data_IF_311652388456
#
_entry.id   IF_311652388456
#
_cell.length_a   1.000
_cell.length_b   1.000
_cell.length_c   1.000
_cell.angle_alpha   90.00
_cell.angle_beta   90.00
_cell.angle_gamma   90.00
#
_symmetry.space_group_name_H-M   'P 1'
#
loop_
_entity.id
_entity.type
_entity.pdbx_description
1 polymer ?
#
# COMPACT_ATOMS: atom_id res chain seq x y z
N UNK A 1 43.27 18.87 65.89
CA UNK A 1 43.34 17.54 65.98
C UNK A 1 41.49 17.53 66.53
N UNK A 2 40.67 17.06 66.21
CA UNK A 2 40.42 15.69 65.04
C UNK A 2 39.13 15.61 64.72
N UNK A 3 39.37 15.02 63.24
CA UNK A 3 38.11 14.39 63.32
C UNK A 3 36.27 14.34 63.37
N UNK A 4 35.74 14.66 62.42
CA UNK A 4 34.03 14.91 61.81
C UNK A 4 34.08 13.14 61.95
N UNK A 5 33.26 12.70 62.63
CA UNK A 5 32.51 11.58 62.13
C UNK A 5 31.14 11.49 61.32
N UNK A 6 31.28 10.35 60.27
CA UNK A 6 30.72 10.48 59.76
C UNK A 6 29.28 9.31 60.11
N UNK A 7 28.15 9.14 59.38
CA UNK A 7 26.90 8.33 59.18
C UNK A 7 25.25 8.78 60.02
N UNK A 8 24.50 8.56 59.41
CA UNK A 8 23.64 7.91 58.80
C UNK A 8 22.66 8.95 58.24
N UNK A 9 22.55 8.42 56.58
CA UNK A 9 21.56 8.93 55.53
C UNK A 9 19.96 7.78 55.53
N UNK A 10 18.89 7.34 56.13
CA UNK A 10 17.84 6.58 55.88
C UNK A 10 17.90 6.38 54.41
N UNK A 11 18.21 5.43 54.07
CA UNK A 11 17.66 4.59 52.69
C UNK A 11 16.22 3.66 52.98
N UNK A 12 15.44 4.46 51.95
CA UNK A 12 13.95 4.26 51.31
C UNK A 12 14.09 2.95 50.70
N UNK A 13 13.42 2.06 50.70
CA UNK A 13 13.47 1.29 49.35
C UNK A 13 13.20 1.32 48.22
N UNK A 14 13.76 1.33 46.85
CA UNK A 14 12.95 1.22 45.81
C UNK A 14 11.95 0.49 45.27
N UNK A 15 10.79 0.14 45.46
CA UNK A 15 9.83 -0.46 45.61
C UNK A 15 9.75 -0.65 43.39
N UNK A 16 10.36 -2.12 43.23
CA UNK A 16 10.38 -2.47 42.30
C UNK A 16 8.81 -2.80 41.52
N UNK A 17 8.76 -2.23 41.01
CA UNK A 17 7.36 -1.89 39.87
C UNK A 17 6.87 -3.52 39.70
N UNK A 18 5.80 -4.21 39.95
CA UNK A 18 5.04 -5.84 39.93
C UNK A 18 4.53 -5.20 38.56
N UNK A 19 3.93 -6.03 37.79
CA UNK A 19 3.86 -6.39 36.17
C UNK A 19 2.30 -6.31 36.56
N UNK A 20 1.60 -6.62 37.75
CA UNK A 20 -0.08 -5.98 38.27
C UNK A 20 0.22 -4.46 37.52
N UNK A 21 1.29 -2.92 38.31
CA UNK A 21 1.30 -2.21 38.18
C UNK A 21 1.29 -1.60 36.80
N UNK A 22 2.34 -2.32 35.76
CA UNK A 22 2.08 -2.03 34.02
C UNK A 22 0.49 -2.51 33.62
N UNK A 23 0.13 -3.43 33.62
CA UNK A 23 -1.53 -4.01 33.40
C UNK A 23 -2.38 -2.82 33.92
N UNK A 24 -2.26 -2.46 35.38
CA UNK A 24 -3.39 -0.94 35.83
C UNK A 24 -3.04 0.73 34.70
N UNK A 25 -2.20 0.03 34.91
CA UNK A 25 -1.45 1.78 34.40
C UNK A 25 -2.13 1.45 32.59
N UNK A 26 -1.58 0.37 31.80
CA UNK A 26 -2.23 -0.28 30.52
C UNK A 26 -3.54 0.35 30.69
N UNK A 27 -4.13 -0.69 31.31
CA UNK A 27 -5.98 -0.33 31.17
C UNK A 27 -6.32 1.07 31.32
N UNK A 28 -5.45 1.76 32.48
CA UNK A 28 -6.32 3.48 32.66
C UNK A 28 -5.53 3.81 31.46
N UNK A 29 -4.65 3.85 30.77
CA UNK A 29 -4.39 4.55 29.40
C UNK A 29 -5.41 4.01 28.35
N UNK A 30 -5.82 3.08 28.52
CA UNK A 30 -6.93 2.25 27.74
C UNK A 30 -7.85 3.08 28.13
N UNK A 31 -8.36 3.19 29.22
CA UNK A 31 -9.99 3.78 29.47
C UNK A 31 -9.94 5.73 29.20
N UNK A 32 -8.92 6.23 28.90
CA UNK A 32 -8.81 7.68 28.83
C UNK A 32 -9.36 8.03 27.32
N UNK A 33 -10.06 8.27 27.70
CA UNK A 33 -11.06 9.26 26.51
C UNK A 33 -10.31 10.16 25.75
N UNK A 34 -10.51 10.72 24.32
CA UNK A 34 -9.88 11.56 23.96
C UNK A 34 -9.84 12.92 24.58
N UNK A 35 -8.69 14.02 25.17
CA UNK A 35 -9.14 14.90 25.62
C UNK A 35 -10.33 15.47 24.56
N UNK A 36 -10.72 16.75 25.11
CA UNK A 36 -11.66 17.76 24.81
C UNK A 36 -11.42 17.88 22.99
N UNK A 37 -12.13 17.53 21.85
CA UNK A 37 -11.66 17.70 20.67
C UNK A 37 -11.83 19.44 20.54
N UNK A 38 -10.81 20.18 20.29
CA UNK A 38 -10.38 21.86 19.86
C UNK A 38 -11.53 21.65 19.16
N UNK A 39 -12.36 22.86 18.86
CA UNK A 39 -13.31 22.98 17.54
C UNK A 39 -12.11 23.10 16.23
N UNK A 40 -12.17 23.00 15.06
CA UNK A 40 -11.15 23.03 14.45
C UNK A 40 -11.77 24.62 13.63
N UNK A 41 -10.57 25.71 13.54
CA UNK A 41 -10.26 26.67 13.30
C UNK A 41 -10.05 26.80 11.75
N UNK A 42 -10.53 27.69 11.38
CA UNK A 42 -10.11 28.38 9.87
C UNK A 42 -8.54 28.28 9.80
N UNK A 43 -7.59 27.48 10.33
CA UNK A 43 -6.58 27.33 10.46
C UNK A 43 -6.17 25.88 10.02
N UNK A 44 -7.05 25.42 10.72
CA UNK A 44 -7.16 23.56 10.53
C UNK A 44 -7.20 23.52 9.06
N UNK A 45 -8.18 23.86 8.65
CA UNK A 45 -8.40 23.83 7.13
C UNK A 45 -7.33 23.78 5.94
N UNK A 46 -6.68 25.22 6.16
CA UNK A 46 -5.43 25.90 5.34
C UNK A 46 -4.03 24.78 4.91
N UNK A 47 -4.36 24.07 3.98
CA UNK A 47 -3.02 23.15 3.69
C UNK A 47 -1.80 24.31 3.36
N UNK A 48 -0.85 23.65 4.28
CA UNK A 48 0.50 24.00 4.02
C UNK A 48 1.49 23.56 3.02
N UNK A 49 0.65 22.87 1.98
CA UNK A 49 0.63 21.93 0.57
C UNK A 49 1.87 20.81 1.17
N UNK A 50 2.03 20.42 2.01
CA UNK A 50 3.30 19.18 2.09
C UNK A 50 2.91 17.85 2.00
N UNK A 51 3.65 16.84 1.45
CA UNK A 51 2.91 15.72 1.52
C UNK A 51 2.32 15.23 2.83
N UNK A 52 2.87 15.20 4.22
CA UNK A 52 2.33 14.32 4.76
C UNK A 52 1.06 15.28 5.42
N UNK A 53 0.46 16.50 5.05
CA UNK A 53 -0.13 16.69 5.44
C UNK A 53 -1.46 16.02 4.65
N UNK A 54 -1.20 15.93 3.43
CA UNK A 54 -2.05 15.45 2.05
C UNK A 54 -2.11 14.02 2.51
N UNK A 55 -1.22 13.26 2.73
CA UNK A 55 -1.18 11.71 3.22
C UNK A 55 -1.87 11.26 4.22
N UNK A 56 -2.73 12.12 4.97
CA UNK A 56 -3.06 12.01 6.66
C UNK A 56 -4.35 11.28 6.72
N UNK A 57 -5.54 11.64 5.81
CA UNK A 57 -6.76 10.49 5.53
C UNK A 57 -6.26 8.74 5.15
N UNK A 58 -4.93 8.86 4.34
CA UNK A 58 -4.77 7.61 4.17
C UNK A 58 -3.62 6.36 4.98
N UNK A 59 -3.33 7.44 5.95
CA UNK A 59 -2.67 6.84 6.90
C UNK A 59 -3.94 6.74 8.36
N UNK A 60 -5.25 7.97 8.20
CA UNK A 60 -5.89 6.78 9.53
C UNK A 60 -6.88 6.01 8.67
N UNK A 61 -7.02 5.76 7.87
CA UNK A 61 -7.56 4.48 7.30
C UNK A 61 -6.55 3.44 7.40
N UNK A 62 -5.40 3.51 7.38
CA UNK A 62 -4.35 2.04 7.61
C UNK A 62 -4.59 1.99 8.91
N UNK A 63 -4.92 2.75 9.93
CA UNK A 63 -4.95 2.10 10.81
C UNK A 63 -6.24 1.41 11.59
N UNK A 64 -7.31 1.89 10.89
CA UNK A 64 -8.63 1.52 10.89
C UNK A 64 -8.42 -0.28 10.35
N UNK A 65 -7.25 -0.79 9.71
CA UNK A 65 -7.35 -2.02 9.11
C UNK A 65 -6.48 -2.75 9.59
N UNK A 66 -5.76 -1.97 10.55
CA UNK A 66 -4.63 -2.57 11.75
C UNK A 66 -3.31 -2.53 10.73
N UNK A 67 -3.01 -1.34 10.09
CA UNK A 67 -1.62 -1.16 9.03
C UNK A 67 -0.71 0.08 9.90
N UNK A 68 0.37 0.04 9.86
CA UNK A 68 1.12 0.79 10.25
C UNK A 68 0.92 1.82 11.37
N UNK A 69 1.14 0.99 12.37
CA UNK A 69 0.50 2.17 14.08
C UNK A 69 1.35 3.17 14.47
N UNK A 70 1.75 3.69 13.84
CA UNK A 70 2.17 5.30 13.93
C UNK A 70 1.29 6.50 14.84
N UNK A 71 2.03 7.00 15.75
CA UNK A 71 1.18 8.23 16.08
C UNK A 71 1.53 9.22 16.10
N UNK A 72 0.84 10.59 16.14
CA UNK A 72 0.50 11.66 15.73
C UNK A 72 0.43 12.59 14.27
N UNK A 73 -0.40 11.45 13.40
CA UNK A 73 -0.70 11.83 12.55
C UNK A 73 -1.82 12.51 11.80
N UNK A 74 -2.29 12.78 12.96
CA UNK A 74 -3.01 14.21 12.57
C UNK A 74 -2.14 15.55 12.71
N UNK A 75 -1.05 15.46 13.58
CA UNK A 75 -0.42 16.54 13.46
C UNK A 75 0.26 17.14 12.58
N UNK A 76 0.00 18.36 12.21
CA UNK A 76 0.95 19.33 11.60
C UNK A 76 2.07 19.32 10.89
N UNK A 77 2.94 19.40 12.38
CA UNK A 77 4.19 18.90 12.33
C UNK A 77 4.64 17.53 12.29
N UNK A 78 5.36 17.04 11.42
CA UNK A 78 6.33 15.83 11.15
C UNK A 78 6.63 15.11 12.32
N UNK A 79 7.63 16.17 12.67
CA UNK A 79 8.58 16.05 14.12
C UNK A 79 7.24 14.94 14.96
N UNK A 80 6.04 15.66 15.06
CA UNK A 80 5.66 14.77 16.48
C UNK A 80 4.92 13.31 16.06
N UNK A 81 5.25 13.16 14.84
CA UNK A 81 5.13 11.48 14.38
C UNK A 81 6.05 11.05 15.15
N UNK A 82 5.50 9.52 15.74
CA UNK A 82 6.31 8.81 16.93
C UNK A 82 5.62 7.18 16.85
N UNK A 83 6.28 6.52 16.71
CA UNK A 83 6.20 4.81 16.80
C UNK A 83 6.22 4.42 18.51
N UNK A 84 5.82 3.34 18.60
CA UNK A 84 5.41 3.02 19.74
C UNK A 84 4.88 1.92 19.93
N UNK A 85 5.80 0.76 20.09
CA UNK A 85 5.31 -0.87 20.07
C UNK A 85 4.43 -1.06 21.48
N UNK A 86 4.21 -0.70 22.64
CA UNK A 86 3.13 -0.57 23.68
C UNK A 86 1.80 0.35 23.11
N UNK A 87 1.48 1.02 22.20
CA UNK A 87 0.44 1.82 21.71
C UNK A 87 -0.74 0.37 21.30
N UNK A 88 -1.91 0.60 21.62
CA UNK A 88 -3.02 0.23 21.61
C UNK A 88 -3.19 0.17 20.11
N UNK A 89 -3.30 1.01 19.25
CA UNK A 89 -3.06 0.39 17.81
C UNK A 89 -1.70 -0.53 17.43
N UNK A 90 -0.61 -0.55 18.28
CA UNK A 90 0.95 -1.47 17.97
C UNK A 90 -0.07 -3.02 18.36
N UNK A 91 -0.63 -2.92 19.40
CA UNK A 91 -1.48 -4.22 20.40
C UNK A 91 -2.28 -4.64 19.09
N UNK A 92 -3.39 -3.72 18.42
CA UNK A 92 -4.41 -4.16 17.23
C UNK A 92 -3.86 -5.10 16.20
N UNK A 93 -2.32 -4.25 15.75
CA UNK A 93 -1.43 -4.91 14.68
C UNK A 93 -0.86 -6.68 15.16
N UNK A 94 -0.52 -6.39 16.28
CA UNK A 94 -0.05 -7.57 16.97
C UNK A 94 -1.28 -8.80 16.97
N UNK A 95 -2.15 -8.40 17.19
CA UNK A 95 -3.38 -9.40 17.04
C UNK A 95 -3.22 -9.54 15.72
N UNK A 96 -3.54 -8.95 14.65
CA UNK A 96 -4.32 -9.46 14.13
C UNK A 96 -3.03 -9.80 12.75
N UNK A 97 -1.80 -9.37 12.81
CA UNK A 97 -0.59 -10.25 13.16
C UNK A 97 -0.64 -11.57 13.07
N UNK A 98 -0.75 -12.03 14.27
CA UNK A 98 -1.07 -13.36 14.87
C UNK A 98 -2.30 -14.05 14.22
N UNK A 99 -3.14 -13.52 13.64
CA UNK A 99 -4.74 -14.27 13.04
C UNK A 99 -4.22 -14.34 11.73
N UNK A 100 -3.30 -13.47 10.57
CA UNK A 100 -2.92 -13.73 9.70
C UNK A 100 -2.04 -14.87 9.44
N UNK A 101 -1.51 -14.85 10.61
CA UNK A 101 -0.16 -16.10 10.66
C UNK A 101 -0.62 -17.32 10.73
N UNK A 102 -1.60 -17.45 11.87
CA UNK A 102 -2.46 -18.25 11.90
C UNK A 102 -2.81 -19.09 10.41
N UNK A 103 -3.88 -18.38 9.71
CA UNK A 103 -4.61 -18.61 8.40
C UNK A 103 -3.54 -18.47 7.57
N UNK A 104 -2.50 -18.31 7.43
CA UNK A 104 -1.37 -18.22 6.27
C UNK A 104 -0.66 -19.84 6.96
N UNK A 105 -0.52 -20.04 8.25
CA UNK A 105 -0.10 -21.19 8.38
C UNK A 105 -0.64 -22.61 8.01
N UNK A 106 -2.22 -22.44 8.07
CA UNK A 106 -3.03 -23.19 7.67
C UNK A 106 -3.22 -23.56 6.20
N UNK A 107 -3.30 -22.74 5.49
CA UNK A 107 -3.15 -22.37 4.41
C UNK A 107 -2.13 -23.24 3.20
N UNK A 108 -1.30 -22.75 3.75
CA UNK A 108 0.36 -23.81 3.40
C UNK A 108 0.07 -24.90 4.36
N UNK A 109 -0.67 -25.58 4.85
CA UNK A 109 -0.55 -26.80 5.19
C UNK A 109 -1.57 -27.80 4.55
N UNK A 110 -2.54 -26.88 3.92
CA UNK A 110 -3.57 -27.27 3.24
C UNK A 110 -3.32 -27.30 1.72
N UNK A 111 -2.68 -26.60 1.46
CA UNK A 111 -1.70 -26.64 0.28
C UNK A 111 -0.86 -27.90 -0.02
N UNK A 112 0.10 -28.13 0.87
CA UNK A 112 0.95 -29.02 1.48
C UNK A 112 0.05 -30.12 1.19
N UNK A 113 -0.98 -30.66 1.17
CA UNK A 113 -1.99 -32.02 1.37
C UNK A 113 -1.27 -32.67 0.23
N UNK A 114 -1.78 -34.16 0.41
CA UNK A 114 -1.32 -35.36 -0.46
C UNK A 114 -1.95 -34.80 -2.13
N UNK A 115 -3.09 -33.72 -2.35
CA UNK A 115 -3.52 -33.85 -3.81
C UNK A 115 -3.10 -32.03 -3.77
N UNK A 116 -2.23 -32.02 -5.09
CA UNK A 116 -1.82 -30.62 -5.53
C UNK A 116 -3.43 -29.62 -6.30
N UNK A 117 -3.60 -28.81 -5.89
CA UNK A 117 -4.76 -28.47 -6.42
C UNK A 117 -4.38 -26.48 -6.57
N UNK A 118 -4.90 -26.43 -7.99
CA UNK A 118 -4.60 -24.82 -7.93
C UNK A 118 -4.79 -23.85 -7.33
N UNK A 119 -6.16 -24.07 -7.04
CA UNK A 119 -7.28 -23.05 -5.92
C UNK A 119 -6.20 -23.58 -4.88
N UNK A 120 -5.85 -24.26 -4.11
CA UNK A 120 -5.18 -24.08 -2.79
C UNK A 120 -4.25 -23.69 -2.85
N UNK A 121 -2.77 -23.15 -3.72
CA UNK A 121 -2.01 -22.35 -4.13
C UNK A 121 -2.18 -21.36 -4.30
N UNK A 122 -3.20 -20.75 -4.82
CA UNK A 122 -4.00 -19.50 -4.86
C UNK A 122 -4.39 -18.78 -3.43
N UNK A 123 -4.99 -19.50 -2.63
CA UNK A 123 -5.51 -19.37 -1.10
C UNK A 123 -3.85 -18.92 -0.40
N UNK A 124 -3.02 -19.96 -0.40
CA UNK A 124 -1.58 -20.07 0.11
C UNK A 124 -1.26 -18.88 -0.33
N UNK A 125 -0.79 -18.42 -1.27
CA UNK A 125 -0.56 -17.10 -1.68
C UNK A 125 -1.04 -16.12 -1.45
N UNK A 126 -2.78 -15.96 -1.20
CA UNK A 126 -3.04 -14.62 -0.99
C UNK A 126 -2.46 -14.30 0.55
N UNK A 127 -2.56 -15.49 1.74
CA UNK A 127 -2.31 -15.09 2.97
C UNK A 127 -0.97 -15.05 3.49
N UNK A 128 -0.52 -15.67 2.25
CA UNK A 128 1.48 -15.78 3.05
C UNK A 128 1.57 -13.90 2.35
N UNK A 129 1.02 -13.32 0.98
CA UNK A 129 1.31 -12.21 0.59
C UNK A 129 0.96 -11.38 1.45
N UNK A 130 -0.33 -11.62 2.11
CA UNK A 130 -0.82 -10.83 3.23
C UNK A 130 -0.08 -10.24 4.16
N UNK A 131 0.26 -11.86 4.92
CA UNK A 131 1.14 -11.85 6.24
C UNK A 131 2.64 -10.89 5.59
N UNK A 132 3.20 -11.08 4.42
CA UNK A 132 4.25 -10.62 4.43
C UNK A 132 4.21 -8.93 4.18
N UNK A 133 3.38 -8.44 3.52
CA UNK A 133 3.01 -7.16 3.19
C UNK A 133 2.25 -6.60 4.69
N UNK A 134 1.93 -7.09 5.88
CA UNK A 134 1.46 -6.47 7.21
C UNK A 134 3.03 -6.29 8.08
N UNK A 135 3.97 -7.35 7.78
CA UNK A 135 5.47 -7.43 8.33
C UNK A 135 6.12 -6.00 7.54
N UNK A 136 6.30 -5.78 6.13
CA UNK A 136 6.63 -4.46 5.59
C UNK A 136 6.06 -3.46 5.90
N UNK A 137 4.78 -2.78 6.24
CA UNK A 137 4.47 -2.36 6.85
C UNK A 137 4.63 -1.91 8.41
N UNK A 138 4.95 -2.85 9.05
CA UNK A 138 5.29 -2.92 10.55
C UNK A 138 6.56 -1.77 10.65
N UNK A 139 7.48 -2.66 9.85
CA UNK A 139 9.07 -2.08 9.92
C UNK A 139 9.07 -0.29 8.99
N UNK A 140 7.88 0.02 7.99
CA UNK A 140 7.96 0.73 7.39
C UNK A 140 7.73 2.26 8.35
N UNK A 141 6.40 1.78 9.18
CA UNK A 141 5.54 2.53 10.24
C UNK A 141 7.24 2.81 11.64
N UNK A 142 8.22 1.93 11.63
CA UNK A 142 9.24 2.23 12.24
C UNK A 142 10.31 3.92 11.68
N UNK A 143 10.43 3.78 10.60
CA UNK A 143 11.08 4.97 9.84
C UNK A 143 10.45 5.86 9.30
N UNK A 144 9.10 5.89 9.12
CA UNK A 144 7.77 6.55 8.86
C UNK A 144 8.41 8.02 8.93
N UNK A 145 8.63 8.06 10.78
CA UNK A 145 8.75 9.34 10.89
C UNK A 145 9.85 10.26 10.74
N UNK A 146 10.97 9.08 10.26
CA UNK A 146 12.28 10.00 9.75
C UNK A 146 12.31 10.42 8.65
N UNK A 147 11.72 9.37 7.79
CA UNK A 147 11.48 9.70 6.31
C UNK A 147 10.55 11.18 6.22
N UNK A 148 9.15 10.89 6.96
CA UNK A 148 8.57 12.45 6.92
C UNK A 148 9.23 13.62 7.15
N UNK A 149 10.11 13.66 8.10
CA UNK A 149 11.09 14.73 8.07
C UNK A 149 12.05 15.32 7.55
N UNK A 150 12.53 14.21 7.04
CA UNK A 150 13.26 13.99 5.81
C UNK A 150 12.43 14.76 4.45
N UNK A 151 11.65 14.73 3.59
CA UNK A 151 10.41 14.69 2.66
C UNK A 151 10.13 16.01 3.04
N UNK A 152 9.76 16.09 4.24
CA UNK A 152 9.10 17.87 4.34
C UNK A 152 10.27 19.11 4.22
N UNK A 153 11.58 18.79 4.53
CA UNK A 153 12.98 19.37 4.47
C UNK A 153 13.05 19.51 3.17
N UNK A 154 12.67 18.87 1.99
CA UNK A 154 13.20 18.60 0.73
C UNK A 154 11.86 19.57 0.47
N UNK A 155 10.76 19.26 0.27
CA UNK A 155 9.57 20.34 0.37
C UNK A 155 9.51 21.31 0.65
N UNK A 156 10.14 22.02 1.60
CA UNK A 156 10.36 23.23 1.98
C UNK A 156 11.21 24.03 1.43
N UNK A 157 12.21 23.33 0.47
CA UNK A 157 13.50 23.74 -0.34
C UNK A 157 13.41 23.83 -1.91
N UNK A 158 11.79 23.72 -2.09
CA UNK A 158 10.95 23.71 -3.34
C UNK A 158 10.54 25.14 -3.51
N UNK A 159 10.36 25.85 -5.11
CA UNK A 159 9.45 26.73 -5.27
C UNK A 159 8.19 26.70 -4.49
N UNK A 160 8.16 28.21 -3.79
CA UNK A 160 7.18 28.35 -2.89
C UNK A 160 5.43 28.44 -3.74
N UNK A 161 4.59 27.78 -2.93
CA UNK A 161 3.27 27.15 -3.87
C UNK A 161 2.73 28.79 -4.14
N UNK A 162 2.26 29.62 -4.44
CA UNK A 162 1.62 31.15 -4.81
C UNK A 162 0.08 30.55 -4.00
N UNK A 163 -0.67 30.06 -4.55
CA UNK A 163 -2.04 30.12 -4.13
C UNK A 163 -2.15 28.98 -3.40
N UNK A 164 -3.42 29.26 -2.51
CA UNK A 164 -3.89 28.28 -1.79
C UNK A 164 -4.63 27.00 -2.59
N UNK A 165 -4.81 27.21 -3.43
CA UNK A 165 -5.48 26.02 -4.79
C UNK A 165 -4.10 25.16 -4.95
N UNK A 166 -2.76 25.91 -5.62
CA UNK A 166 -1.84 24.72 -5.33
C UNK A 166 -1.42 23.96 -4.65
N UNK A 167 -1.69 24.55 -3.03
CA UNK A 167 -1.41 24.04 -1.55
C UNK A 167 -2.41 22.60 -1.67
N UNK A 168 -3.31 22.88 -2.38
CA UNK A 168 -4.48 21.81 -1.78
C UNK A 168 -4.88 21.22 -2.93
N UNK A 169 -4.25 21.14 -4.15
CA UNK A 169 -4.57 20.04 -5.13
C UNK A 169 -3.75 19.19 -5.18
N UNK A 170 -2.84 18.24 -4.43
CA UNK A 170 -2.07 17.60 -4.02
C UNK A 170 -2.93 16.71 -3.28
N UNK A 171 -3.57 17.51 -1.89
CA UNK A 171 -4.49 16.69 -0.97
C UNK A 171 -5.22 16.31 -1.52
N UNK A 172 -6.20 16.84 -2.55
CA UNK A 172 -7.46 17.14 -2.90
C UNK A 172 -7.26 15.61 -3.92
N UNK A 173 -6.06 15.67 -4.91
CA UNK A 173 -6.02 14.40 -5.71
C UNK A 173 -5.45 13.09 -4.64
N UNK A 174 -5.13 12.97 -4.42
CA UNK A 174 -4.71 12.04 -2.75
C UNK A 174 -6.42 11.42 -2.18
N UNK A 175 -6.61 12.53 -1.65
CA UNK A 175 -7.88 12.01 -1.26
C UNK A 175 -9.03 11.37 -2.22
N UNK A 176 -9.14 12.03 -3.86
CA UNK A 176 -10.34 11.53 -4.52
C UNK A 176 -9.78 10.15 -4.78
N UNK A 177 -8.07 10.01 -5.45
CA UNK A 177 -7.93 9.03 -6.05
C UNK A 177 -8.15 7.49 -4.63
N UNK A 178 -8.04 8.24 -3.23
CA UNK A 178 -8.21 7.11 -2.76
C UNK A 178 -9.16 6.64 -2.08
N UNK A 179 -10.65 7.46 -2.42
CA UNK A 179 -11.95 7.24 -2.15
C UNK A 179 -12.09 6.51 -3.07
N UNK A 180 -11.83 6.41 -5.25
CA UNK A 180 -12.22 5.85 -5.81
C UNK A 180 -11.69 4.65 -5.61
N UNK A 181 -10.39 4.35 -5.11
CA UNK A 181 -9.48 2.53 -4.92
C UNK A 181 -10.55 2.09 -3.94
N UNK A 182 -11.00 2.36 -3.03
CA UNK A 182 -11.51 1.79 -1.40
C UNK A 182 -13.16 1.68 -2.04
N UNK A 183 -13.46 2.41 -2.62
CA UNK A 183 -14.86 2.00 -3.07
C UNK A 183 -14.60 1.09 -4.21
N UNK A 184 -14.17 0.62 -5.22
CA UNK A 184 -13.67 -0.24 -6.09
C UNK A 184 -13.24 -1.83 -4.48
N UNK A 185 -12.29 -1.32 -4.28
CA UNK A 185 -11.98 -2.52 -3.41
C UNK A 185 -13.35 -2.84 -2.27
N UNK A 186 -13.88 -1.91 -2.40
CA UNK A 186 -15.71 -2.67 -1.30
C UNK A 186 -16.72 -3.13 -2.51
N UNK A 187 -16.94 -2.85 -3.48
CA UNK A 187 -17.40 -3.39 -4.39
C UNK A 187 -16.97 -4.89 -4.73
N UNK A 188 -15.66 -4.88 -5.17
CA UNK A 188 -15.19 -6.46 -5.54
C UNK A 188 -15.32 -6.71 -4.40
N UNK A 189 -15.26 -6.66 -2.78
CA UNK A 189 -15.23 -7.48 -1.88
C UNK A 189 -16.49 -7.83 -1.76
N UNK A 190 -17.54 -6.82 -1.84
CA UNK A 190 -19.26 -7.28 -1.58
C UNK A 190 -20.00 -8.12 -2.70
N UNK A 191 -19.38 -8.17 -3.77
CA UNK A 191 -19.58 -8.89 -4.63
C UNK A 191 -19.28 -10.18 -4.84
N UNK A 192 -17.87 -10.54 -4.62
CA UNK A 192 -17.32 -11.36 -3.82
C UNK A 192 -18.05 -12.45 -2.76
N UNK A 193 -18.68 -11.75 -1.74
CA UNK A 193 -19.38 -12.70 -1.18
C UNK A 193 -20.79 -12.70 -1.66
N UNK A 194 -21.40 -12.08 -2.27
CA UNK A 194 -22.76 -11.86 -3.50
C UNK A 194 -22.68 -13.46 -4.00
N UNK A 195 -21.31 -13.18 -4.96
CA UNK A 195 -21.41 -14.56 -5.52
C UNK A 195 -21.01 -16.05 -4.90
N UNK A 196 -20.70 -16.05 -3.28
CA UNK A 196 -20.36 -16.94 -2.87
C UNK A 196 -21.60 -17.24 -1.98
N UNK A 197 -22.11 -16.39 -2.12
CA UNK A 197 -23.65 -17.21 -1.27
C UNK A 197 -24.42 -17.09 -1.69
N UNK A 198 -24.99 -16.85 -3.49
CA UNK A 198 -25.59 -17.23 -4.04
C UNK A 198 -25.22 -18.53 -4.53
N UNK A 199 -24.03 -18.84 -4.56
CA UNK A 199 -23.55 -20.01 -4.69
C UNK A 199 -24.14 -21.38 -3.95
N UNK A 200 -23.59 -21.42 -2.66
CA UNK A 200 -24.06 -21.85 -1.73
C UNK A 200 -25.58 -21.92 -1.42
N UNK A 201 -26.25 -21.48 -1.68
CA UNK A 201 -27.60 -21.56 -1.38
C UNK A 201 -28.24 -22.50 -2.87
N UNK A 202 -27.47 -22.43 -3.83
CA UNK A 202 -28.19 -23.26 -5.24
C UNK A 202 -27.61 -24.59 -4.97
N UNK A 203 -26.38 -25.17 -4.38
CA UNK A 203 -25.77 -26.19 -4.47
C UNK A 203 -25.79 -26.89 -2.56
N UNK A 204 -27.36 -27.46 -2.68
CA UNK A 204 -27.49 -27.99 -1.24
C UNK A 204 -26.66 -29.44 -0.54
N UNK A 205 -25.65 -29.20 -0.15
CA UNK A 205 -25.13 -30.59 0.45
C UNK A 205 -25.44 -30.26 2.27
N UNK A 206 -25.87 -29.01 2.42
CA UNK A 206 -25.76 -29.43 4.08
C UNK A 206 -27.20 -28.06 4.72
N UNK A 207 -27.75 -28.59 5.85
CA UNK A 207 -28.98 -28.03 6.08
C UNK A 207 -28.72 -26.62 6.81
N UNK A 208 -27.40 -25.80 7.12
CA UNK A 208 -27.20 -24.58 7.40
C UNK A 208 -26.94 -23.77 6.14
N UNK A 209 -27.05 -23.10 5.40
CA UNK A 209 -26.80 -22.11 4.28
C UNK A 209 -25.41 -21.40 4.98
N UNK A 210 -25.21 -20.57 6.92
CA UNK A 210 -23.91 -20.42 6.56
C UNK A 210 -23.15 -21.20 7.16
N UNK A 211 -23.09 -22.65 7.66
CA UNK A 211 -22.34 -23.33 7.77
C UNK A 211 -21.44 -23.73 6.71
N UNK A 212 -22.62 -23.87 5.74
CA UNK A 212 -21.79 -24.12 4.31
C UNK A 212 -20.96 -23.22 3.11
N UNK A 213 -21.47 -21.90 3.72
CA UNK A 213 -20.98 -20.72 3.38
C UNK A 213 -19.08 -20.98 3.62
N UNK A 214 -19.28 -20.68 4.95
CA UNK A 214 -17.55 -21.23 6.05
C UNK A 214 -17.01 -22.43 5.19
N UNK A 215 -17.39 -23.52 5.51
CA UNK A 215 -16.46 -24.68 5.25
C UNK A 215 -16.13 -24.66 3.92
N UNK A 216 -17.04 -23.94 2.51
CA UNK A 216 -16.81 -24.36 1.23
C UNK A 216 -15.47 -23.07 0.85
N UNK A 217 -16.15 -21.68 1.53
CA UNK A 217 -14.95 -20.70 1.30
C UNK A 217 -13.45 -20.78 2.13
N UNK A 218 -13.53 -21.57 3.33
CA UNK A 218 -12.68 -21.49 4.25
C UNK A 218 -12.04 -22.77 4.64
N UNK A 219 -12.46 -23.62 3.52
CA UNK A 219 -11.67 -25.24 3.55
C UNK A 219 -10.85 -25.73 4.20
N UNK A 220 -9.49 -24.78 3.98
CA UNK A 220 -8.55 -24.59 4.75
C UNK A 220 -7.95 -24.81 6.18
N UNK A 221 -9.15 -24.10 6.76
CA UNK A 221 -9.43 -24.09 8.33
C UNK A 221 -10.39 -24.86 8.59
N UNK A 222 -11.52 -24.68 7.81
CA UNK A 222 -12.49 -26.03 8.40
C UNK A 222 -12.49 -27.85 7.50
N UNK A 223 -11.39 -28.08 7.43
CA UNK A 223 -10.96 -29.41 7.29
C UNK A 223 -10.47 -29.99 8.04
N UNK A 224 -9.90 -29.08 9.03
CA UNK A 224 -8.75 -29.57 10.66
C UNK A 224 -10.21 -28.94 11.90
N UNK A 225 -11.02 -28.34 11.57
CA UNK A 225 -11.44 -27.82 12.88
C UNK A 225 -12.81 -27.74 12.80
N UNK A 226 -13.75 -28.39 13.29
CA UNK A 226 -15.36 -28.27 13.54
C UNK A 226 -15.80 -26.75 13.34
N UNK A 227 -16.61 -26.51 12.52
CA UNK A 227 -17.29 -25.23 12.52
C UNK A 227 -17.67 -24.55 14.04
N UNK A 228 -17.35 -23.38 14.07
CA UNK A 228 -17.78 -22.75 15.70
C UNK A 228 -18.48 -21.08 15.26
N UNK A 229 -19.35 -20.90 15.63
CA UNK A 229 -19.93 -19.59 15.39
C UNK A 229 -18.72 -18.30 15.73
N UNK A 230 -17.78 -18.44 16.72
CA UNK A 230 -16.81 -17.32 17.14
C UNK A 230 -15.62 -17.73 16.11
N UNK A 231 -15.47 -18.93 15.88
CA UNK A 231 -14.15 -19.00 14.86
C UNK A 231 -14.65 -18.85 13.40
N UNK A 232 -15.60 -19.21 12.89
CA UNK A 232 -16.48 -18.18 11.52
C UNK A 232 -16.43 -16.35 11.83
N UNK A 233 -16.76 -16.16 12.44
CA UNK A 233 -16.51 -14.88 12.69
C UNK A 233 -14.87 -14.46 12.57
N UNK A 234 -14.32 -14.75 13.55
CA UNK A 234 -12.59 -14.61 13.92
C UNK A 234 -12.23 -14.86 12.50
N UNK A 235 -12.29 -16.01 11.55
CA UNK A 235 -11.79 -16.33 9.96
C UNK A 235 -12.34 -15.25 9.03
N UNK A 236 -13.39 -14.92 9.19
CA UNK A 236 -14.07 -13.64 8.56
C UNK A 236 -13.44 -12.84 8.55
N UNK A 237 -13.49 -12.07 10.14
CA UNK A 237 -12.66 -10.57 10.38
C UNK A 237 -11.08 -10.80 9.98
N UNK A 238 -10.33 -11.92 10.17
CA UNK A 238 -9.05 -11.65 9.56
C UNK A 238 -9.05 -11.64 7.70
N UNK A 239 -9.98 -12.29 7.83
CA UNK A 239 -10.27 -12.67 5.90
C UNK A 239 -10.27 -10.75 5.63
N UNK A 240 -10.98 -10.39 5.89
CA UNK A 240 -11.62 -8.46 5.71
C UNK A 240 -10.72 -7.83 5.66
N UNK A 241 -10.07 -8.17 7.02
CA UNK A 241 -8.82 -7.17 6.48
C UNK A 241 -7.48 -7.48 5.39
N UNK A 242 -7.17 -8.92 5.44
CA UNK A 242 -6.57 -9.25 4.37
C UNK A 242 -6.54 -8.69 3.12
N UNK A 243 -8.34 -9.06 2.63
CA UNK A 243 -9.07 -8.18 1.70
C UNK A 243 -8.47 -6.79 1.72
N UNK A 244 -8.74 -5.69 2.54
CA UNK A 244 -8.35 -4.34 2.43
C UNK A 244 -6.85 -3.80 2.77
N UNK A 245 -6.17 -5.10 3.12
CA UNK A 245 -4.58 -4.66 2.98
C UNK A 245 -4.23 -5.14 1.29
N UNK A 246 -4.47 -5.74 0.68
CA UNK A 246 -4.49 -5.79 -0.82
C UNK A 246 -4.53 -4.33 -1.68
N UNK A 247 -5.45 -4.17 -1.35
CA UNK A 247 -5.94 -3.12 -1.69
C UNK A 247 -4.91 -1.71 -1.28
N UNK A 248 -4.72 -1.48 -0.01
CA UNK A 248 -4.01 -0.37 0.54
C UNK A 248 -2.55 -0.65 0.05
N UNK A 249 -2.11 -2.02 0.13
CA UNK A 249 -0.55 -1.91 -0.85
C UNK A 249 -0.50 -1.42 -2.04
N UNK A 250 -1.55 -1.06 -3.22
CA UNK A 250 -1.54 -0.87 -4.04
C UNK A 250 -1.58 0.65 -4.34
N UNK A 251 -2.58 1.02 -3.22
CA UNK A 251 -3.03 2.56 -3.17
C UNK A 251 -1.94 3.06 -2.38
N UNK A 252 -1.53 3.02 -1.34
CA UNK A 252 -0.28 3.24 -0.81
C UNK A 252 1.02 3.67 -2.02
N UNK A 253 1.33 2.87 -2.90
CA UNK A 253 2.58 3.13 -3.96
C UNK A 253 2.03 4.29 -4.76
N UNK A 254 0.41 3.95 -4.88
CA UNK A 254 0.30 5.39 -5.71
C UNK A 254 0.19 6.64 -5.03
N UNK A 255 0.02 6.53 -4.00
CA UNK A 255 -0.37 7.75 -3.50
C UNK A 255 1.54 8.37 -2.99
N UNK A 256 2.05 7.64 -2.38
CA UNK A 256 4.26 7.81 -2.33
C UNK A 256 4.50 8.32 -4.33
N UNK A 257 3.72 7.72 -4.83
CA UNK A 257 4.48 8.07 -6.07
C UNK A 257 3.50 9.55 -6.65
N UNK A 258 2.60 9.79 -6.39
CA UNK A 258 2.30 10.94 -6.58
C UNK A 258 2.87 12.45 -5.76
N UNK A 259 2.49 12.08 -4.58
CA UNK A 259 4.27 13.13 -3.93
C UNK A 259 5.25 13.13 -4.59
N UNK A 260 5.91 12.04 -4.57
CA UNK A 260 7.14 12.11 -5.75
C UNK A 260 7.08 12.80 -6.58
N UNK A 261 5.84 12.78 -7.77
CA UNK A 261 5.89 13.36 -8.91
C UNK A 261 5.55 14.85 -8.87
N UNK A 262 4.67 15.07 -7.46
CA UNK A 262 4.33 16.59 -6.83
C UNK A 262 5.58 17.49 -6.92
N UNK A 263 6.71 16.85 -6.62
CA UNK A 263 7.62 16.96 -6.04
C UNK A 263 8.60 17.79 -7.40
N UNK A 264 8.56 16.98 -8.25
CA UNK A 264 9.14 17.62 -9.59
C UNK A 264 8.22 18.13 -10.21
N UNK A 265 7.29 18.17 -10.72
CA UNK A 265 6.22 19.16 -10.88
C UNK A 265 6.12 20.40 -10.46
N UNK A 266 6.68 20.56 -8.95
CA UNK A 266 7.37 21.62 -8.52
C UNK A 266 8.25 22.77 -9.20
N UNK A 267 9.15 21.73 -9.18
CA UNK A 267 10.91 22.20 -10.04
C UNK A 267 10.14 22.56 -11.48
N UNK A 268 9.57 21.69 -12.08
CA UNK A 268 9.11 21.56 -13.36
C UNK A 268 8.57 22.69 -14.08
N UNK A 269 7.34 23.44 -13.30
CA UNK A 269 6.37 24.41 -13.46
C UNK A 269 7.34 25.75 -13.00
N UNK A 270 8.44 25.77 -12.18
CA UNK A 270 9.11 27.03 -11.94
C UNK A 270 10.20 27.21 -13.10
N UNK A 271 10.43 26.33 -13.74
CA UNK A 271 11.92 26.44 -15.06
C UNK A 271 10.87 26.24 -16.06
N UNK A 272 9.38 26.02 -16.35
CA UNK A 272 8.72 26.28 -17.08
C UNK A 272 8.59 27.75 -17.25
N UNK A 273 8.30 28.82 -16.62
CA UNK A 273 8.15 30.35 -16.28
C UNK A 273 9.14 31.01 -16.88
N UNK A 274 10.70 30.34 -16.87
CA UNK A 274 11.56 31.14 -16.91
C UNK A 274 12.17 30.44 -18.75
N UNK A 275 11.02 29.80 -19.21
CA UNK A 275 11.42 29.01 -20.78
C UNK A 275 11.93 30.19 -22.13
N UNK A 276 13.22 29.90 -22.72
CA UNK A 276 14.16 30.56 -23.42
C UNK A 276 14.49 32.01 -22.95
N UNK A 277 14.32 32.08 -21.43
CA UNK A 277 14.90 33.51 -20.46
C UNK A 277 16.09 33.05 -20.72
N UNK A 278 17.62 34.06 -20.97
CA UNK A 278 18.74 34.08 -20.72
C UNK A 278 18.63 34.27 -18.75
N UNK A 279 19.36 33.08 -17.75
CA UNK A 279 19.43 33.27 -16.89
C UNK A 279 20.81 33.33 -16.49
N UNK A 280 21.19 33.63 -15.23
CA UNK A 280 22.45 33.11 -14.70
C UNK A 280 22.95 31.81 -14.19
N UNK A 281 24.13 31.89 -14.41
CA UNK A 281 24.69 30.33 -13.74
C UNK A 281 24.51 30.12 -12.43
N UNK A 282 24.38 30.98 -11.30
CA UNK A 282 23.55 30.53 -10.40
C UNK A 282 22.33 30.35 -10.13
N UNK A 283 21.58 30.75 -11.03
CA UNK A 283 20.10 30.44 -10.87
C UNK A 283 20.17 28.51 -11.48
N UNK A 284 20.82 28.25 -12.70
CA UNK A 284 20.95 26.80 -12.99
C UNK A 284 21.55 26.09 -11.72
N UNK A 285 22.87 26.33 -10.88
CA UNK A 285 23.27 25.74 -10.03
C UNK A 285 22.26 25.46 -8.62
N UNK A 286 21.33 26.81 -8.62
CA UNK A 286 19.99 26.70 -7.32
C UNK A 286 19.04 25.54 -7.83
N UNK A 287 18.54 25.79 -8.79
CA UNK A 287 17.55 24.57 -9.57
C UNK A 287 17.87 23.43 -9.63
N UNK A 288 19.59 22.88 -10.11
CA UNK A 288 20.19 21.71 -9.83
C UNK A 288 20.29 21.23 -8.75
N UNK A 289 20.84 22.21 -7.77
CA UNK A 289 20.51 21.35 -6.46
C UNK A 289 19.30 20.95 -6.01
N UNK A 290 18.07 21.93 -6.22
CA UNK A 290 16.52 21.50 -5.57
C UNK A 290 16.57 20.31 -6.47
N UNK A 291 16.80 19.87 -7.79
CA UNK A 291 16.18 18.91 -8.71
C UNK A 291 16.95 17.71 -7.54
N UNK A 292 18.49 17.74 -7.94
CA UNK A 292 19.03 16.38 -6.57
C UNK A 292 18.61 16.24 -5.38
N UNK A 293 18.40 17.08 -4.66
CA UNK A 293 17.78 17.19 -3.25
C UNK A 293 16.10 16.17 -3.32
N UNK A 294 15.50 16.63 -4.68
CA UNK A 294 14.33 15.66 -5.26
C UNK A 294 14.81 14.14 -5.84
N UNK A 295 15.73 14.15 -6.28
CA UNK A 295 16.74 12.48 -6.67
C UNK A 295 16.84 12.09 -5.50
N UNK A 296 17.59 12.67 -4.55
CA UNK A 296 18.14 11.68 -3.58
C UNK A 296 17.19 11.47 -2.49
N UNK A 297 15.92 12.24 -2.76
CA UNK A 297 14.63 11.92 -1.91
C UNK A 297 13.94 10.46 -2.04
N UNK A 298 13.71 10.34 -4.22
CA UNK A 298 13.17 9.38 -4.33
C UNK A 298 13.76 8.31 -4.08
N UNK A 299 15.38 8.13 -4.18
CA UNK A 299 16.09 6.75 -3.72
C UNK A 299 16.01 6.55 -2.10
N UNK A 300 15.74 7.93 -1.19
CA UNK A 300 15.68 7.65 0.21
C UNK A 300 14.34 6.69 0.17
N UNK A 301 13.32 7.03 -0.69
CA UNK A 301 11.79 6.86 0.17
C UNK A 301 11.71 5.45 -0.88
N UNK A 302 12.31 5.11 -2.08
CA UNK A 302 12.52 3.88 -2.65
C UNK A 302 13.33 2.82 -1.89
N UNK A 303 14.50 3.19 -0.95
CA UNK A 303 14.83 2.13 -0.33
C UNK A 303 14.53 1.55 1.05
N UNK A 304 12.92 2.31 1.25
CA UNK A 304 11.98 2.05 2.05
C UNK A 304 10.86 0.99 1.58
N UNK A 305 10.50 1.70 0.13
CA UNK A 305 9.01 1.53 -0.46
C UNK A 305 9.24 -0.10 -1.38
N UNK A 306 10.29 0.18 -2.12
CA UNK A 306 11.07 -0.80 -3.20
C UNK A 306 9.89 -2.67 -2.72
N UNK A 307 10.54 -2.78 -1.54
CA UNK A 307 10.07 -4.36 -1.79
C UNK A 307 8.29 -4.06 -1.79
N UNK A 308 7.42 -3.22 -1.39
CA UNK A 308 6.00 -3.13 -1.38
C UNK A 308 5.71 -3.01 -2.50
N UNK A 309 6.75 -2.01 -3.61
CA UNK A 309 6.32 -1.80 -4.75
C UNK A 309 6.89 -3.36 -5.84
N UNK A 310 7.38 -3.93 -5.10
CA UNK A 310 7.48 -5.39 -5.98
C UNK A 310 6.25 -6.19 -5.11
N UNK A 311 6.04 -6.32 -4.26
CA UNK A 311 4.76 -6.94 -3.94
C UNK A 311 3.43 -6.55 -4.01
N UNK A 312 2.87 -5.27 -4.13
CA UNK A 312 2.10 -4.71 -5.13
C UNK A 312 1.81 -4.97 -6.67
N UNK A 313 3.05 -5.29 -7.40
CA UNK A 313 3.02 -5.43 -8.93
C UNK A 313 3.21 -6.83 -9.10
N UNK A 314 3.68 -7.98 -8.26
CA UNK A 314 3.97 -9.29 -8.20
C UNK A 314 2.72 -9.66 -7.70
N UNK A 315 1.87 -9.37 -6.99
CA UNK A 315 0.81 -9.85 -6.69
C UNK A 315 -0.53 -9.19 -7.44
N UNK A 316 -0.61 -8.33 -7.98
CA UNK A 316 -1.47 -7.49 -8.83
C UNK A 316 -1.27 -8.35 -10.37
N UNK A 317 0.07 -8.81 -10.55
CA UNK A 317 0.18 -9.85 -12.22
C UNK A 317 -0.42 -11.45 -11.98
N UNK A 318 0.20 -11.79 -10.56
CA UNK A 318 -0.57 -12.97 -10.30
C UNK A 318 -2.25 -13.40 -10.19
N UNK A 319 -2.42 -12.32 -9.28
CA UNK A 319 -4.59 -12.18 -9.65
C UNK A 319 -4.16 -12.01 -11.12
N UNK A 320 -4.14 -11.07 -11.93
CA UNK A 320 -4.37 -10.64 -13.32
C UNK A 320 -3.91 -12.34 -13.97
N UNK A 321 -2.80 -13.07 -13.70
CA UNK A 321 -2.99 -14.13 -14.85
C UNK A 321 -3.58 -15.38 -14.11
N UNK A 322 -3.93 -15.63 -12.49
CA UNK A 322 -5.09 -16.31 -12.42
C UNK A 322 -6.39 -15.71 -12.85
N UNK A 323 -6.78 -14.86 -13.06
CA UNK A 323 -8.34 -14.69 -13.14
C UNK A 323 -8.35 -14.80 -14.82
N UNK A 324 -7.59 -14.48 -15.60
CA UNK A 324 -7.50 -14.61 -17.41
C UNK A 324 -7.20 -16.10 -17.44
N UNK A 325 -6.67 -16.85 -16.64
CA UNK A 325 -6.62 -18.32 -16.44
C UNK A 325 -8.15 -19.16 -16.18
N UNK A 326 -9.03 -18.31 -15.52
CA UNK A 326 -10.26 -18.78 -15.30
C UNK A 326 -10.86 -18.07 -15.80
N UNK A 327 -10.96 -17.19 -17.14
CA UNK A 327 -11.73 -16.55 -17.51
C UNK A 327 -12.40 -17.79 -19.00
N UNK A 328 -11.24 -18.91 -19.32
CA UNK A 328 -11.35 -19.91 -20.33
C UNK A 328 -12.46 -20.96 -20.20
N UNK A 329 -12.89 -21.23 -18.43
CA UNK A 329 -13.77 -21.57 -17.21
C UNK A 329 -15.09 -21.48 -17.86
N UNK A 330 -15.95 -22.30 -18.09
CA UNK A 330 -17.35 -22.32 -18.35
C UNK A 330 -17.99 -21.95 -17.39
N UNK A 331 -19.12 -20.83 -17.09
CA UNK A 331 -19.77 -20.07 -16.40
C UNK A 331 -21.11 -20.34 -16.46
N UNK A 332 -21.66 -20.95 -15.08
CA UNK A 332 -23.16 -21.56 -14.80
C UNK A 332 -24.39 -20.36 -15.21
N UNK A 333 -23.90 -19.03 -14.41
CA UNK A 333 -24.78 -18.26 -14.68
C UNK A 333 -24.43 -16.71 -15.48
N UNK A 334 -25.39 -15.87 -15.79
CA UNK A 334 -24.64 -14.79 -16.52
C UNK A 334 -24.46 -13.43 -15.25
N UNK A 335 -24.87 -14.01 -13.78
CA UNK A 335 -24.33 -13.62 -12.65
C UNK A 335 -22.62 -13.44 -12.61
N UNK A 336 -22.62 -14.63 -12.40
CA UNK A 336 -21.08 -14.85 -12.13
C UNK A 336 -20.95 -14.56 -13.68
N UNK A 337 -20.22 -14.47 -14.58
CA UNK A 337 -20.03 -13.80 -15.75
C UNK A 337 -19.68 -12.22 -15.26
N UNK A 338 -20.95 -11.68 -15.38
CA UNK A 338 -20.89 -9.93 -14.91
C UNK A 338 -20.10 -9.86 -13.97
N UNK A 339 -19.94 -11.03 -13.25
CA UNK A 339 -19.20 -10.41 -11.81
C UNK A 339 -18.05 -10.70 -12.43
N UNK A 340 -17.18 -12.00 -12.87
CA UNK A 340 -15.91 -12.00 -13.21
C UNK A 340 -15.28 -10.98 -14.28
N UNK A 341 -16.05 -10.82 -15.06
CA UNK A 341 -15.72 -9.34 -16.12
C UNK A 341 -15.41 -8.35 -15.39
N UNK A 342 -16.24 -7.99 -14.34
CA UNK A 342 -15.79 -6.59 -13.51
C UNK A 342 -14.92 -6.44 -12.72
N UNK A 343 -14.91 -7.81 -11.79
CA UNK A 343 -13.54 -7.67 -11.20
C UNK A 343 -11.81 -7.74 -12.01
N UNK A 344 -12.31 -8.62 -12.89
CA UNK A 344 -10.96 -8.60 -13.73
C UNK A 344 -10.82 -7.09 -14.30
N UNK A 345 -11.84 -6.26 -14.64
CA UNK A 345 -11.58 -4.91 -15.42
C UNK A 345 -10.94 -4.35 -14.18
N UNK A 346 -11.22 -4.08 -12.85
CA UNK A 346 -11.03 -3.35 -11.82
C UNK A 346 -9.88 -3.87 -11.15
N UNK A 347 -9.52 -5.12 -11.42
CA UNK A 347 -8.09 -5.57 -11.28
C UNK A 347 -7.00 -4.66 -12.44
N UNK A 348 -7.10 -5.33 -13.56
CA UNK A 348 -6.08 -4.56 -14.75
C UNK A 348 -6.17 -2.97 -14.15
N UNK A 349 -7.64 -2.32 -14.25
CA UNK A 349 -7.36 -0.55 -13.63
C UNK A 349 -6.42 -0.32 -13.04
N UNK A 350 -6.90 -1.47 -11.49
CA UNK A 350 -5.86 -0.65 -10.72
C UNK A 350 -4.28 -1.15 -10.81
N UNK A 351 -4.11 -2.10 -11.29
CA UNK A 351 -2.77 -2.78 -11.36
C UNK A 351 -2.04 -1.59 -12.59
N UNK A 352 -2.86 -0.91 -13.69
CA UNK A 352 -2.44 0.10 -14.89
C UNK A 352 -2.21 1.74 -13.79
N UNK A 353 -3.11 1.51 -13.04
CA UNK A 353 -2.65 2.83 -11.82
C UNK A 353 -1.80 3.26 -11.22
N UNK A 354 -1.29 1.77 -10.68
CA UNK A 354 -0.55 1.76 -9.44
C UNK A 354 0.88 2.23 -10.69
N UNK A 355 1.17 0.81 -11.88
CA UNK A 355 2.29 0.98 -12.91
C UNK A 355 2.17 2.48 -12.83
N UNK A 356 1.17 3.36 -13.36
CA UNK A 356 1.36 4.91 -14.55
C UNK A 356 1.64 5.83 -13.47
N UNK A 357 1.73 5.65 -11.81
CA UNK A 357 1.98 6.71 -11.20
C UNK A 357 3.04 6.25 -10.48
N UNK A 358 3.63 5.05 -10.44
CA UNK A 358 4.68 5.23 -10.13
C UNK A 358 5.83 5.00 -11.36
N UNK A 359 5.11 4.96 -12.83
CA UNK A 359 6.42 5.12 -14.26
C UNK A 359 5.94 7.14 -14.33
N UNK A 360 5.33 7.88 -13.61
CA UNK A 360 5.00 9.41 -13.82
C UNK A 360 6.43 9.91 -12.74
N UNK A 361 7.29 9.21 -11.99
CA UNK A 361 8.16 9.91 -11.18
C UNK A 361 8.92 9.79 -11.83
N UNK A 362 9.34 9.21 -12.71
CA UNK A 362 10.70 8.95 -14.09
C UNK A 362 9.93 9.86 -15.09
N UNK A 363 9.36 10.50 -15.77
CA UNK A 363 8.55 10.87 -16.42
C UNK A 363 8.90 12.58 -16.28
N UNK A 364 8.54 12.48 -14.81
CA UNK A 364 8.26 14.10 -14.37
C UNK A 364 9.92 14.58 -13.96
N UNK A 365 10.54 13.35 -13.55
CA UNK A 365 11.93 13.52 -13.25
C UNK A 365 12.90 13.89 -14.76
N UNK A 366 12.30 13.78 -15.58
CA UNK A 366 13.16 13.48 -17.22
C UNK A 366 12.21 15.52 -17.59
N UNK A 367 11.41 15.48 -17.44
CA UNK A 367 10.90 17.19 -18.09
C UNK A 367 11.64 18.15 -18.12
N UNK A 368 12.90 18.46 -16.93
CA UNK A 368 13.44 19.57 -16.77
C UNK A 368 14.14 19.60 -18.24
N UNK A 369 14.45 18.48 -18.99
CA UNK A 369 15.38 18.53 -20.07
C UNK A 369 14.85 19.17 -21.48
N UNK A 370 13.12 19.70 -21.14
CA UNK A 370 12.58 20.21 -22.40
C UNK A 370 12.99 22.26 -22.25
N UNK A 371 13.43 22.59 -21.54
CA UNK A 371 13.42 23.96 -20.89
C UNK A 371 14.77 24.12 -21.07
N UNK A 372 15.87 22.99 -20.73
CA UNK A 372 17.27 23.10 -20.84
C UNK A 372 17.71 23.07 -22.53
N UNK A 373 17.28 22.36 -23.32
CA UNK A 373 17.35 22.17 -24.21
C UNK A 373 16.62 23.74 -25.51
N UNK A 374 15.88 24.87 -24.71
CA UNK A 374 15.44 25.55 -25.21
C UNK A 374 16.52 26.71 -24.86
N UNK A 375 17.36 26.32 -23.88
CA UNK A 375 18.62 28.11 -23.51
C UNK A 375 19.46 28.60 -24.33
N UNK A 376 18.98 30.09 -24.93
CA UNK A 376 20.04 30.86 -25.53
C UNK A 376 21.64 30.40 -25.78
N UNK A 377 22.40 30.06 -26.73
CA UNK A 377 23.57 30.30 -26.78
C UNK A 377 24.43 30.93 -25.52
N UNK A 378 23.95 32.56 -25.60
CA UNK A 378 24.62 33.27 -24.62
C UNK A 378 24.18 33.36 -23.55
N UNK A 379 22.73 32.26 -22.88
CA UNK A 379 22.67 31.76 -21.42
C UNK A 379 23.29 30.40 -21.63
N UNK A 380 23.93 29.56 -22.43
CA UNK A 380 24.38 28.11 -21.98
C UNK A 380 25.52 28.08 -21.38
N UNK A 381 25.50 27.75 -19.94
CA UNK A 381 26.61 27.62 -18.90
C UNK A 381 26.76 26.36 -18.10
N UNK A 382 27.93 26.43 -17.47
CA UNK A 382 28.41 25.01 -17.30
C UNK A 382 27.38 24.25 -16.57
N UNK A 383 26.58 24.93 -15.48
CA UNK A 383 25.67 24.20 -14.72
C UNK A 383 24.43 24.14 -15.54
N UNK A 384 23.80 24.62 -16.75
CA UNK A 384 23.14 24.12 -17.54
C UNK A 384 23.61 22.68 -18.09
N UNK A 385 24.70 23.00 -18.64
CA UNK A 385 25.32 21.45 -19.12
C UNK A 385 25.19 20.66 -18.27
N UNK A 386 26.24 20.60 -16.49
CA UNK A 386 25.66 19.59 -16.23
C UNK A 386 24.36 19.17 -15.56
N UNK A 387 23.57 19.79 -15.55
CA UNK A 387 21.90 19.75 -14.99
C UNK A 387 21.31 18.77 -16.08
N UNK A 388 21.61 19.14 -17.79
CA UNK A 388 21.22 18.61 -18.84
C UNK A 388 21.89 17.18 -18.73
N UNK A 389 23.19 17.00 -18.60
CA UNK A 389 23.91 15.68 -18.30
C UNK A 389 22.84 14.97 -17.11
N UNK A 390 22.80 15.20 -15.96
CA UNK A 390 22.74 14.62 -15.02
C UNK A 390 20.78 14.19 -15.19
N UNK A 391 19.95 15.50 -15.80
CA UNK A 391 18.82 14.60 -16.35
C UNK A 391 18.41 13.85 -17.33
N UNK A 392 19.84 13.74 -18.15
CA UNK A 392 19.40 12.74 -19.39
C UNK A 392 20.23 11.55 -18.76
N UNK A 393 21.19 11.28 -17.97
CA UNK A 393 22.14 10.05 -17.62
C UNK A 393 20.97 9.47 -16.64
N UNK A 394 20.81 9.78 -15.58
CA UNK A 394 20.45 9.16 -14.38
C UNK A 394 18.66 8.09 -14.44
N UNK A 395 18.83 7.53 -14.04
CA UNK A 395 17.67 7.07 -14.17
C UNK A 395 16.94 6.94 -12.46
N UNK A 396 16.13 8.10 -12.25
CA UNK A 396 15.20 8.39 -11.33
C UNK A 396 13.78 7.62 -11.16
N UNK A 397 13.55 6.66 -10.50
CA UNK A 397 12.35 6.14 -10.54
C UNK A 397 12.21 5.09 -9.30
N UNK A 398 11.42 4.43 -8.89
CA UNK A 398 10.76 3.82 -7.64
C UNK A 398 10.96 2.33 -8.18
N UNK A 399 11.31 1.90 -7.47
CA UNK A 399 12.32 -0.04 -7.76
C UNK A 399 11.13 -1.22 -7.51
N UNK A 400 11.26 -2.29 -8.09
CA UNK A 400 11.07 -3.48 -7.01
C UNK A 400 11.93 -3.85 -7.16
N UNK A 401 12.21 -3.96 -5.61
CA UNK A 401 14.01 -4.39 -4.61
C UNK A 401 14.63 -4.19 -5.99
N UNK A 402 15.36 -3.11 -6.55
CA UNK A 402 16.35 -2.28 -7.46
C UNK A 402 16.43 -3.85 -8.54
N UNK A 403 15.44 -4.64 -8.80
CA UNK A 403 15.60 -5.61 -9.92
C UNK A 403 14.93 -4.62 -10.96
N UNK A 404 13.96 -3.73 -11.33
CA UNK A 404 13.33 -3.66 -12.12
C UNK A 404 12.89 -2.14 -11.75
N UNK A 405 13.07 -1.13 -12.35
CA UNK A 405 12.77 0.36 -12.63
C UNK A 405 11.29 0.54 -13.03
N UNK A 406 10.59 1.32 -11.83
CA UNK A 406 8.95 1.99 -13.08
C UNK A 406 9.06 2.48 -13.71
N UNK A 407 8.95 2.48 -14.94
CA UNK A 407 9.25 3.71 -16.27
C UNK A 407 8.30 3.25 -17.24
N UNK A 408 7.32 3.78 -18.13
CA UNK A 408 6.46 3.42 -19.10
C UNK A 408 6.39 2.44 -19.70
N UNK A 409 7.93 2.84 -20.27
CA UNK A 409 8.77 1.44 -21.00
C UNK A 409 8.71 0.03 -20.38
N UNK A 410 8.67 0.01 -19.08
CA UNK A 410 8.64 -1.62 -17.75
C UNK A 410 7.25 -2.22 -18.24
N UNK A 411 6.25 -0.79 -17.93
CA UNK A 411 4.58 -1.23 -17.91
C UNK A 411 4.06 -1.54 -19.37
N UNK A 412 4.10 -1.33 -20.30
CA UNK A 412 4.10 -1.43 -21.81
C UNK A 412 4.57 -2.81 -22.35
N UNK A 413 5.69 -3.05 -21.57
CA UNK A 413 6.25 -4.41 -21.93
C UNK A 413 5.92 -5.44 -21.40
N UNK A 414 5.31 -5.12 -19.95
CA UNK A 414 4.68 -6.59 -18.83
C UNK A 414 3.49 -6.38 -19.62
N UNK A 415 2.62 -5.67 -19.88
CA UNK A 415 1.37 -5.42 -20.61
C UNK A 415 1.32 -6.56 -21.84
N UNK A 416 2.41 -6.11 -22.85
CA UNK A 416 2.57 -6.97 -23.64
C UNK A 416 2.77 -8.68 -23.81
N UNK A 417 3.64 -8.84 -23.26
CA UNK A 417 3.76 -10.18 -22.54
C UNK A 417 2.68 -10.94 -21.74
N UNK A 418 1.51 -10.16 -20.90
CA UNK A 418 0.15 -10.43 -20.75
C UNK A 418 -0.49 -10.96 -21.71
N UNK A 419 -0.69 -9.86 -22.38
CA UNK A 419 -1.63 -10.08 -23.92
C UNK A 419 -1.22 -11.19 -24.63
N UNK A 420 0.30 -10.80 -25.05
CA UNK A 420 1.06 -12.41 -25.63
C UNK A 420 0.83 -14.03 -25.01
N UNK A 421 1.20 -14.30 -23.99
CA UNK A 421 0.80 -15.05 -23.19
C UNK A 421 -0.38 -15.67 -23.22
N UNK A 422 -1.34 -14.80 -22.96
CA UNK A 422 -3.05 -15.24 -22.83
C UNK A 422 -3.47 -15.48 -24.59
N UNK A 423 -3.26 -14.66 -25.79
CA UNK A 423 -3.41 -15.06 -26.74
C UNK A 423 -3.01 -16.22 -27.30
N UNK A 424 -1.86 -17.31 -26.90
CA UNK A 424 -0.94 -18.05 -27.20
C UNK A 424 -1.73 -19.34 -26.47
N UNK A 425 -2.26 -19.28 -25.02
CA UNK A 425 -3.07 -20.16 -24.11
C UNK A 425 -4.63 -20.02 -24.86
N UNK A 426 -5.09 -19.31 -24.80
CA UNK A 426 -5.96 -19.11 -25.85
C UNK A 426 -6.73 -20.12 -27.28
N UNK A 427 -5.23 -20.10 -28.11
CA UNK A 427 -5.21 -20.64 -28.83
C UNK A 427 -5.27 -22.32 -28.82
N UNK A 428 -4.14 -22.98 -27.22
CA UNK A 428 -4.20 -24.15 -26.95
C UNK A 428 -5.43 -24.67 -26.66
N UNK A 429 -6.01 -23.75 -25.59
CA UNK A 429 -7.53 -24.19 -25.26
C UNK A 429 -8.53 -24.07 -25.92
N UNK A 430 -8.75 -23.67 -26.86
CA UNK A 430 -9.78 -24.04 -28.33
C UNK A 430 -9.97 -25.46 -28.57
N UNK A 431 -8.79 -26.32 -28.28
CA UNK A 431 -8.79 -27.86 -29.03
C UNK A 431 -9.42 -28.50 -27.76
N UNK A 432 -9.79 -28.03 -26.45
CA UNK A 432 -10.30 -28.96 -25.66
C UNK A 432 -11.71 -28.03 -24.61
N UNK A 433 -12.82 -29.44 -25.88
CA UNK A 433 -14.12 -28.83 -25.45
C UNK A 433 -14.20 -29.37 -23.68
N UNK A 434 -14.71 -28.86 -22.53
CA UNK A 434 -15.03 -29.24 -21.67
C UNK A 434 -16.00 -28.53 -20.60
N UNK A 435 -17.12 -29.58 -21.20
CA UNK A 435 -18.35 -29.36 -20.40
C UNK A 435 -18.45 -30.13 -19.22
N UNK A 436 -18.17 -29.22 -17.71
CA UNK A 436 -17.89 -29.81 -17.50
C UNK A 436 -18.93 -29.34 -15.98
N UNK A 437 -19.62 -29.49 -15.27
CA UNK A 437 -20.64 -29.33 -14.31
C UNK A 437 -20.26 -29.17 -13.09
N UNK A 438 -20.00 -27.41 -12.48
CA UNK A 438 -19.47 -26.95 -11.47
C UNK A 438 -19.45 -27.57 -9.98
N UNK A 439 -20.80 -27.98 -10.22
CA UNK A 439 -21.65 -28.46 -9.14
C UNK A 439 -21.15 -30.13 -8.74
N UNK A 440 -20.89 -30.77 -9.82
CA UNK A 440 -20.40 -32.60 -10.03
C UNK A 440 -18.97 -32.42 -9.19
N UNK A 441 -18.10 -31.75 -9.46
CA UNK A 441 -16.76 -31.45 -9.58
C UNK A 441 -16.17 -31.90 -8.02
N UNK A 442 -17.27 -30.86 -6.83
CA UNK A 442 -16.86 -30.60 -5.81
C UNK A 442 -18.02 -32.20 -4.91
N UNK A 443 -18.80 -32.69 -4.97
CA UNK A 443 -19.25 -33.84 -5.30
C UNK A 443 -18.28 -35.01 -4.82
N UNK A 444 -17.43 -34.91 -5.92
CA UNK A 444 -16.59 -36.18 -5.99
C UNK A 444 -15.14 -35.87 -4.79
N UNK A 445 -15.21 -34.43 -4.27
CA UNK A 445 -14.49 -34.55 -3.12
C UNK A 445 -14.91 -34.41 -1.94
N UNK A 446 -16.18 -35.14 -1.65
CA UNK A 446 -16.93 -35.38 -0.38
C UNK A 446 -17.28 -36.76 -0.17
N UNK A 447 -16.74 -37.79 -1.04
CA UNK A 447 -16.88 -38.88 -0.91
C UNK A 447 -15.55 -39.25 -0.53
#
# INVERSE_FOLDING_TARGET
MGFVALENHDTKPLIQPTWHTHLRRWFVSWLRWPKVQRRAGRDDWLYNGTFHEAIRGVLMMAQLFSIMPVRGILAKDPRKLRFSYTSGRAVYAYVCALGICFLATMSVYFFASKRYHFQKMVTAFFYCYNLYAMYRFGRLGQRWPELMVKWTRVDDSLPPQKDIFERAVLAYRIKLCSIMVMTLSLSEHLLSIVAAVHYSNNCPAVHDPYEAFFKSNFAFVYYYFSYSTLRGFLTKFFNVICNFMWSYVDLFVIVVSMGLSHSFRRINAYLFLHKRQKMSEQFWGEQRQKYRNVCDLVTTVDDHVSAITMLSISNNLFFICVQILNSMNSRPTLVHTVYFWFNLIILIGRTLAVAMFAAEVNDESKRPIEVLRTIPRDGWCLEAKRFAEEVTTDTVALTGLKFFSMTRKLVLNVTGAIITYELVLIQFHKDEVSDIDLCKLKRMDTL
#
